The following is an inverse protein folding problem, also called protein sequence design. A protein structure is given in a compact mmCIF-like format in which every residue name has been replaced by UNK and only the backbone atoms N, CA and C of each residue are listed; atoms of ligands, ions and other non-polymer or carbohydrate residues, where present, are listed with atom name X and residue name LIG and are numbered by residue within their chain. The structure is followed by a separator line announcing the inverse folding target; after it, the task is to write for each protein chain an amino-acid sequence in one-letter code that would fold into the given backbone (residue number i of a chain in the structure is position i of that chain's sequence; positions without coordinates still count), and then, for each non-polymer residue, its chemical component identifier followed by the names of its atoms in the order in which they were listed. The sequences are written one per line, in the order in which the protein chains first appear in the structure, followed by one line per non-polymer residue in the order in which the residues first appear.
data_IF_531782942721
#
_entry.id   IF_531782942721
#
_cell.length_a   1.000
_cell.length_b   1.000
_cell.length_c   1.000
_cell.angle_alpha   90.00
_cell.angle_beta   90.00
_cell.angle_gamma   90.00
#
_symmetry.space_group_name_H-M   'P 1'
#
loop_
_entity.id
_entity.type
_entity.pdbx_description
1 polymer ?
#
# COMPACT_ATOMS: atom_id res chain seq x y z
N UNK A 1 15.95 18.06 9.95
CA UNK A 1 15.16 19.07 9.10
C UNK A 1 16.15 18.42 7.78
N UNK A 2 17.38 18.75 7.31
CA UNK A 2 18.03 18.06 6.25
C UNK A 2 17.72 16.72 6.41
N UNK A 3 17.71 15.54 7.10
CA UNK A 3 17.58 14.48 6.94
C UNK A 3 16.30 14.00 6.12
N UNK A 4 15.54 14.69 6.70
CA UNK A 4 13.86 14.21 6.00
C UNK A 4 13.84 14.71 4.87
N UNK A 5 14.38 15.67 4.47
CA UNK A 5 14.74 16.13 3.05
C UNK A 5 15.45 15.17 2.14
N UNK A 6 16.15 14.66 2.70
CA UNK A 6 17.12 13.54 1.98
C UNK A 6 16.14 11.95 1.99
N UNK A 7 15.47 11.75 2.74
CA UNK A 7 14.25 10.75 2.64
C UNK A 7 13.39 10.94 1.45
N UNK A 8 13.28 11.91 1.54
CA UNK A 8 12.22 12.43 0.60
C UNK A 8 12.58 12.26 -1.15
N UNK A 9 13.98 12.98 -1.34
CA UNK A 9 14.47 12.60 -2.87
C UNK A 9 15.18 11.37 -2.77
N UNK A 10 15.51 10.50 -1.57
CA UNK A 10 15.49 9.16 -1.96
C UNK A 10 14.31 8.29 -1.97
N UNK A 11 13.14 8.79 -2.13
CA UNK A 11 11.87 7.81 -2.35
C UNK A 11 12.03 7.13 -0.90
N UNK A 12 12.53 6.89 0.18
CA UNK A 12 12.38 6.02 1.01
C UNK A 12 11.52 5.88 1.96
N UNK A 13 11.01 4.54 2.06
CA UNK A 13 9.72 4.16 3.19
C UNK A 13 9.31 5.25 3.98
N UNK A 14 8.54 5.73 4.49
CA UNK A 14 8.41 6.92 5.41
C UNK A 14 8.71 6.04 6.65
N UNK A 15 9.10 6.61 8.03
CA UNK A 15 9.59 5.83 9.52
C UNK A 15 8.43 5.26 10.01
N UNK A 16 7.28 6.12 9.52
CA UNK A 16 5.97 5.74 10.68
C UNK A 16 5.55 4.73 10.12
N UNK A 17 5.82 4.51 8.68
CA UNK A 17 5.15 2.87 7.96
C UNK A 17 6.16 1.55 8.28
N UNK A 18 5.41 1.14 8.92
CA UNK A 18 6.01 -1.01 8.64
C UNK A 18 5.12 -1.57 7.54
N UNK A 19 6.27 -1.62 6.23
CA UNK A 19 5.79 -2.44 4.99
C UNK A 19 5.39 -3.61 5.56
N UNK A 20 6.10 -4.35 6.30
CA UNK A 20 5.61 -5.96 6.67
C UNK A 20 4.42 -5.67 7.43
N UNK A 21 4.42 -4.89 7.93
CA UNK A 21 2.61 -4.87 9.03
C UNK A 21 1.54 -4.45 8.38
N UNK A 22 1.95 -3.79 6.99
CA UNK A 22 1.24 -3.07 5.83
C UNK A 22 0.84 -4.23 5.44
N UNK A 23 1.52 -5.22 4.89
CA UNK A 23 1.33 -6.25 3.90
C UNK A 23 0.42 -7.36 4.41
N UNK A 24 0.83 -7.56 5.73
CA UNK A 24 0.30 -8.80 6.83
C UNK A 24 -1.24 -8.29 7.02
N UNK A 25 -1.17 -7.32 7.32
CA UNK A 25 -3.23 -6.85 7.31
C UNK A 25 -3.74 -6.38 5.85
N UNK A 26 -3.01 -6.47 4.76
CA UNK A 26 -3.48 -6.63 3.04
C UNK A 26 -3.99 -8.20 3.44
N UNK A 27 -2.55 -9.45 3.77
CA UNK A 27 -3.20 -11.03 3.56
C UNK A 27 -3.96 -11.18 4.30
N UNK A 28 -4.42 -10.50 5.21
CA UNK A 28 -5.27 -11.14 6.23
C UNK A 28 -7.17 -11.36 5.31
N UNK A 29 -7.08 -10.36 4.86
CA UNK A 29 -8.23 -10.40 3.72
C UNK A 29 -8.25 -11.13 2.99
N UNK A 30 -9.90 -12.03 3.15
CA UNK A 30 -10.18 -13.79 2.51
C UNK A 30 -9.84 -13.33 0.97
N UNK A 31 -9.81 -12.66 0.29
CA UNK A 31 -9.72 -12.73 -1.33
C UNK A 31 -8.47 -12.34 -1.91
N UNK A 32 -7.37 -11.92 -0.59
CA UNK A 32 -6.01 -11.67 -0.91
C UNK A 32 -4.85 -13.20 -1.01
N UNK A 33 -4.45 -13.59 -2.42
CA UNK A 33 -3.48 -14.59 -2.43
C UNK A 33 -2.14 -14.40 -2.16
N UNK A 34 -1.70 -13.00 -2.15
CA UNK A 34 -0.37 -12.44 -2.30
C UNK A 34 -0.27 -11.22 -2.56
N UNK A 35 1.08 -9.84 -2.10
CA UNK A 35 0.88 -8.56 -2.24
C UNK A 35 2.72 -8.65 -2.89
N UNK A 36 2.48 -7.97 -4.07
CA UNK A 36 3.80 -7.89 -4.51
C UNK A 36 3.92 -6.41 -4.81
N UNK A 37 5.63 -6.40 -5.58
CA UNK A 37 5.53 -4.97 -5.47
C UNK A 37 5.47 -3.43 -5.01
N UNK A 38 5.15 -3.91 -3.46
CA UNK A 38 4.46 -2.77 -2.27
C UNK A 38 5.84 -1.70 -2.16
N UNK A 39 5.48 -0.62 -3.22
CA UNK A 39 6.12 0.70 -2.85
C UNK A 39 5.56 1.87 -1.85
N UNK A 40 5.90 2.20 -1.12
CA UNK A 40 5.92 3.04 -0.11
C UNK A 40 6.60 4.57 0.15
N UNK A 41 6.55 5.45 -0.76
CA UNK A 41 7.44 6.56 -0.18
C UNK A 41 6.84 7.89 -0.19
N UNK A 42 7.53 9.05 0.48
CA UNK A 42 7.19 10.01 0.95
C UNK A 42 7.76 11.38 -0.16
N UNK A 43 6.96 12.00 -0.67
CA UNK A 43 7.07 13.01 -2.09
C UNK A 43 7.08 14.45 -1.28
N UNK A 44 6.50 14.56 0.09
CA UNK A 44 6.54 15.69 0.37
C UNK A 44 6.64 15.74 1.92
N UNK A 45 6.57 16.65 3.22
CA UNK A 45 6.55 16.57 4.63
C UNK A 45 4.55 16.15 4.28
N UNK A 46 4.31 14.61 5.13
CA UNK A 46 2.96 14.71 5.55
C UNK A 46 2.14 13.86 4.40
N UNK A 47 3.18 14.17 2.69
CA UNK A 47 2.03 13.04 1.71
C UNK A 47 3.16 11.67 1.56
N UNK A 48 2.48 10.65 1.77
CA UNK A 48 2.74 9.77 1.37
C UNK A 48 1.96 9.27 0.20
N UNK A 49 2.79 8.45 -0.91
CA UNK A 49 1.60 7.85 -2.02
C UNK A 49 2.52 6.18 -1.67
N UNK A 50 1.60 5.14 -2.16
CA UNK A 50 1.75 3.55 -2.47
C UNK A 50 1.41 3.32 -3.42
N UNK A 51 2.22 2.72 -3.85
CA UNK A 51 1.96 1.60 -5.20
C UNK A 51 2.29 -0.19 -4.72
N UNK A 52 0.95 -0.64 -4.69
CA UNK A 52 1.15 -2.26 -5.23
C UNK A 52 0.32 -3.36 -6.01
N UNK A 53 0.94 -4.42 -6.21
CA UNK A 53 0.04 -5.23 -6.94
C UNK A 53 -0.52 -6.58 -6.01
N UNK A 54 -1.66 -6.41 -5.81
CA UNK A 54 -2.27 -7.37 -5.20
C UNK A 54 -3.00 -8.69 -6.01
N UNK A 55 -2.77 -10.02 -6.17
CA UNK A 55 -2.96 -11.21 -6.43
C UNK A 55 -4.21 -11.73 -5.70
N UNK A 56 -5.27 -11.86 -6.24
CA UNK A 56 -6.40 -12.25 -5.66
C UNK A 56 -6.90 -13.49 -6.00
N UNK A 57 -7.85 -14.60 -5.52
CA UNK A 57 -8.40 -15.39 -5.55
C UNK A 57 -9.60 -15.38 -7.14
N UNK A 58 -9.26 -16.47 -7.94
CA UNK A 58 -9.77 -16.23 -9.43
C UNK A 58 -11.35 -15.85 -9.10
N UNK A 59 -12.14 -16.50 -7.96
CA UNK A 59 -13.65 -16.11 -8.13
C UNK A 59 -13.88 -14.90 -7.03
N UNK A 60 -12.87 -14.07 -6.62
CA UNK A 60 -13.26 -12.72 -6.30
C UNK A 60 -13.59 -11.83 -6.78
N UNK A 61 -14.15 -10.74 -6.48
CA UNK A 61 -14.71 -9.74 -7.00
C UNK A 61 -13.78 -8.75 -7.13
N UNK A 62 -12.76 -7.76 -8.22
CA UNK A 62 -11.70 -7.50 -8.38
C UNK A 62 -12.44 -5.91 -7.59
N UNK A 63 -13.03 -5.35 -8.17
CA UNK A 63 -13.47 -3.83 -7.82
C UNK A 63 -14.27 -3.72 -6.08
N UNK A 64 -14.41 -5.15 -5.70
CA UNK A 64 -14.99 -5.01 -3.99
C UNK A 64 -14.02 -5.21 -3.46
N UNK A 65 -12.44 -6.09 -4.26
CA UNK A 65 -11.16 -6.15 -3.29
C UNK A 65 -10.82 -4.75 -3.37
N UNK A 66 -10.26 -3.99 -4.58
CA UNK A 66 -9.99 -2.80 -4.43
C UNK A 66 -10.22 -1.67 -3.57
N UNK A 67 -11.51 -1.63 -3.87
CA UNK A 67 -11.85 -0.80 -2.54
C UNK A 67 -11.87 -1.24 -1.14
N UNK A 68 -11.98 -2.43 -0.65
CA UNK A 68 -11.22 -2.85 0.58
C UNK A 68 -9.89 -2.61 0.89
N UNK A 69 -9.05 -2.79 -0.06
CA UNK A 69 -7.60 -2.25 0.07
C UNK A 69 -7.12 -0.77 0.25
N UNK A 70 -7.65 -0.26 -0.31
CA UNK A 70 -8.11 0.83 -0.30
C UNK A 70 -8.37 1.52 0.77
N UNK A 71 -9.30 1.47 0.50
CA UNK A 71 -10.27 1.59 2.30
C UNK A 71 -9.03 1.16 3.71
N UNK A 72 -8.62 0.19 3.88
CA UNK A 72 -7.53 -0.39 4.51
C UNK A 72 -6.60 0.39 5.06
N UNK A 73 -5.56 1.02 3.66
CA UNK A 73 -4.58 1.38 3.51
C UNK A 73 -4.81 3.09 4.10
N UNK A 74 -6.29 3.76 3.72
CA UNK A 74 -6.74 5.27 4.06
C UNK A 74 -7.02 4.81 5.67
N UNK A 75 -7.44 3.84 6.05
CA UNK A 75 -7.63 4.55 7.67
C UNK A 75 -6.65 3.76 8.59
N UNK A 76 -5.98 2.56 8.04
CA UNK A 76 -4.55 2.24 8.98
C UNK A 76 -3.93 3.67 9.20
N UNK A 77 -3.39 3.61 7.86
CA UNK A 77 -2.26 4.49 7.30
C UNK A 77 -2.41 5.70 6.60
N UNK A 78 -3.71 6.74 6.99
CA UNK A 78 -3.80 7.65 6.61
C UNK A 78 -3.55 7.93 4.88
N UNK A 79 -3.21 7.32 4.34
CA UNK A 79 -2.42 7.44 1.94
C UNK A 79 -3.67 7.17 1.44
N UNK A 80 -3.61 8.39 1.33
CA UNK A 80 -4.64 8.97 0.27
C UNK A 80 -4.55 8.52 -1.21
N UNK A 81 -3.03 8.72 -1.56
CA UNK A 81 -2.53 8.50 -3.19
C UNK A 81 -2.28 7.08 -3.31
N UNK A 82 -2.96 6.21 -3.62
CA UNK A 82 -2.85 4.93 -3.94
C UNK A 82 -3.02 4.71 -5.43
N UNK A 83 -2.00 3.31 -5.65
CA UNK A 83 -2.42 3.21 -6.99
C UNK A 83 -1.89 1.26 -6.62
N UNK A 84 -3.26 0.87 -7.34
CA UNK A 84 -3.68 -0.83 -6.78
C UNK A 84 -3.79 -0.98 -8.20
N UNK A 85 -2.80 -2.70 -8.59
CA UNK A 85 -3.22 -3.18 -9.77
C UNK A 85 -3.79 -4.43 -8.53
N UNK A 86 -4.94 -5.09 -9.44
CA UNK A 86 -5.33 -6.49 -9.47
C UNK A 86 -5.28 -7.28 -10.50
N UNK A 87 -4.71 -8.70 -9.85
CA UNK A 87 -4.47 -9.43 -10.52
C UNK A 87 -4.99 -11.02 -10.05
N UNK A 88 -5.41 -11.98 -11.01
CA UNK A 88 -6.03 -13.03 -10.60
C UNK A 88 -5.16 -13.93 -10.80
N UNK A 89 -5.15 -15.48 -9.83
CA UNK A 89 -4.81 -16.36 -9.58
C UNK A 89 -4.81 -17.31 -10.95
#
# INVERSE_FOLDING_TARGET
MLRNILEVLMESTPREIDPTRLEKGLYEMDEVVAIHELHIWAVTVGKVLLACHVLIKREANADMVLNKVVDYIRREYNISHVTIRIERQ
#
